data_IF_886773255054
#
_entry.id   IF_886773255054
#
_cell.length_a   1.000
_cell.length_b   1.000
_cell.length_c   1.000
_cell.angle_alpha   90.00
_cell.angle_beta   90.00
_cell.angle_gamma   90.00
#
_symmetry.space_group_name_H-M   'P 1'
#
loop_
_entity.id
_entity.type
_entity.pdbx_description
1 polymer ?
#
# COMPACT_ATOMS: atom_id res chain seq x y z
N UNK A 1 6.50 5.02 -22.84
CA UNK A 1 5.91 5.39 -21.16
C UNK A 1 6.91 6.37 -20.91
N UNK A 2 8.16 6.34 -20.95
CA UNK A 2 9.15 7.28 -20.11
C UNK A 2 8.86 8.45 -19.95
N UNK A 3 8.52 9.42 -21.52
CA UNK A 3 7.57 11.28 -21.45
C UNK A 3 6.84 11.56 -20.04
N UNK A 4 5.84 10.07 -20.39
CA UNK A 4 4.64 10.29 -19.52
C UNK A 4 4.56 10.17 -18.20
N UNK A 5 5.64 9.08 -17.32
CA UNK A 5 5.96 8.82 -15.99
C UNK A 5 7.03 10.00 -15.91
N UNK A 6 7.35 10.63 -16.78
CA UNK A 6 8.36 12.16 -15.69
C UNK A 6 7.28 13.20 -15.49
N UNK A 7 6.45 13.26 -16.94
CA UNK A 7 5.81 14.58 -16.48
C UNK A 7 4.64 14.72 -15.36
N UNK A 8 3.93 12.69 -15.18
CA UNK A 8 3.53 12.26 -13.94
C UNK A 8 3.84 12.98 -12.57
N UNK A 9 5.33 12.53 -12.92
CA UNK A 9 6.11 13.16 -11.62
C UNK A 9 5.84 14.66 -11.42
N UNK A 10 6.20 15.41 -12.41
CA UNK A 10 6.34 16.79 -12.19
C UNK A 10 4.72 17.24 -11.74
N UNK A 11 3.73 17.16 -12.75
CA UNK A 11 1.96 17.18 -12.18
C UNK A 11 2.51 16.62 -10.21
N UNK A 12 2.75 15.96 -10.09
CA UNK A 12 2.56 14.92 -8.22
C UNK A 12 3.33 15.99 -7.75
N UNK A 13 4.39 16.56 -8.03
CA UNK A 13 4.98 17.56 -7.13
C UNK A 13 4.85 18.91 -7.39
N UNK A 14 4.28 19.16 -8.46
CA UNK A 14 2.93 20.40 -8.59
C UNK A 14 2.12 20.67 -7.87
N UNK A 15 1.68 19.36 -7.67
CA UNK A 15 -0.04 19.21 -7.00
C UNK A 15 -0.21 18.84 -5.89
N UNK A 16 -1.13 19.03 -4.89
CA UNK A 16 -1.62 18.61 -3.39
C UNK A 16 -2.40 17.84 -3.71
N UNK A 17 -3.18 16.91 -5.21
CA UNK A 17 -3.81 15.91 -5.08
C UNK A 17 -3.40 14.18 -4.75
N UNK A 18 -2.28 14.06 -4.36
CA UNK A 18 -1.80 13.32 -3.54
C UNK A 18 -2.32 13.64 -2.42
N UNK A 19 -2.07 14.94 -1.44
CA UNK A 19 -1.73 15.14 0.06
C UNK A 19 -3.50 15.10 -0.24
N UNK A 20 -4.44 15.53 -0.67
CA UNK A 20 -5.39 15.63 -0.54
C UNK A 20 -6.22 14.69 -0.56
N UNK A 21 -6.02 13.24 -1.09
CA UNK A 21 -6.21 12.10 -1.41
C UNK A 21 -5.68 10.94 0.13
N UNK A 22 -4.63 11.57 0.32
CA UNK A 22 -4.05 11.02 2.32
C UNK A 22 -5.18 11.73 2.90
N UNK A 23 -5.38 13.03 2.88
CA UNK A 23 -5.89 13.86 4.30
C UNK A 23 -7.26 13.02 4.25
N UNK A 24 -8.01 12.79 3.08
CA UNK A 24 -9.63 12.18 3.06
C UNK A 24 -9.30 10.56 3.80
N UNK A 25 -8.22 10.22 3.44
CA UNK A 25 -8.23 8.67 4.08
C UNK A 25 -7.83 8.32 5.62
N UNK A 26 -6.95 9.77 6.10
CA UNK A 26 -7.11 9.37 7.40
C UNK A 26 -8.38 10.18 8.21
N UNK A 27 -9.08 10.79 7.41
CA UNK A 27 -10.07 10.97 7.98
C UNK A 27 -11.34 9.57 8.18
N UNK A 28 -11.31 8.87 6.95
CA UNK A 28 -12.40 7.92 7.04
C UNK A 28 -11.82 6.46 7.57
N UNK A 29 -10.43 6.32 7.54
CA UNK A 29 -10.12 5.11 7.71
C UNK A 29 -10.67 4.31 8.59
N UNK A 30 -11.37 4.75 10.43
CA UNK A 30 -11.56 4.27 10.85
C UNK A 30 -12.73 3.13 10.19
N UNK A 31 -13.70 4.35 9.17
CA UNK A 31 -15.20 3.77 8.57
C UNK A 31 -14.82 2.01 7.93
N UNK A 32 -13.74 2.53 6.97
CA UNK A 32 -13.65 1.31 6.16
C UNK A 32 -12.75 -0.35 7.14
N UNK A 33 -12.23 -0.11 8.53
CA UNK A 33 -11.74 -1.15 9.32
C UNK A 33 -13.08 -1.40 9.73
N UNK A 34 -14.24 -0.62 9.84
CA UNK A 34 -15.50 -1.52 10.19
C UNK A 34 -15.97 -2.67 9.31
N UNK A 35 -15.80 -2.32 7.64
CA UNK A 35 -16.09 -3.39 7.16
C UNK A 35 -15.92 -4.88 7.06
N UNK A 36 -14.99 -5.16 7.97
CA UNK A 36 -14.44 -6.63 7.81
C UNK A 36 -14.58 -7.17 9.82
N UNK A 37 -15.12 -8.06 10.03
CA UNK A 37 -15.13 -8.61 11.59
C UNK A 37 -14.54 -10.06 11.61
N UNK A 38 -13.55 -10.13 9.80
CA UNK A 38 -13.12 -11.14 10.29
C UNK A 38 -11.17 -11.37 10.74
N UNK A 39 -10.43 -11.69 11.14
CA UNK A 39 -9.01 -12.07 11.97
C UNK A 39 -8.48 -11.02 10.89
N UNK A 40 -8.67 -11.30 9.88
CA UNK A 40 -7.82 -10.43 8.61
C UNK A 40 -8.72 -9.90 7.88
N UNK A 41 -7.97 -8.69 7.81
CA UNK A 41 -8.56 -7.54 6.70
C UNK A 41 -7.43 -7.38 5.59
N UNK A 42 -8.15 -7.89 4.28
CA UNK A 42 -7.44 -7.91 3.05
C UNK A 42 -7.83 -6.72 2.47
N UNK A 43 -6.34 -6.27 1.93
CA UNK A 43 -6.41 -4.70 1.21
C UNK A 43 -5.90 -4.99 -0.09
N UNK A 44 -6.51 -4.69 -1.55
CA UNK A 44 -5.92 -4.97 -2.82
C UNK A 44 -5.42 -3.34 -3.21
N UNK A 45 -4.68 -3.23 -3.89
CA UNK A 45 -4.11 -1.71 -4.64
C UNK A 45 -3.97 -2.12 -6.04
N UNK A 46 -4.87 -1.86 -6.67
CA UNK A 46 -4.61 -1.57 -8.08
C UNK A 46 -4.33 -0.28 -8.88
N UNK A 47 -2.54 -0.36 -9.11
CA UNK A 47 -2.05 0.83 -10.05
C UNK A 47 -1.36 1.70 -8.96
N UNK A 48 -0.62 0.60 -7.41
CA UNK A 48 0.11 1.34 -6.30
C UNK A 48 0.82 2.47 -6.87
N UNK A 49 1.23 2.39 -8.17
CA UNK A 49 2.70 3.17 -8.81
C UNK A 49 3.65 3.60 -7.78
N UNK A 50 4.34 4.51 -7.09
CA UNK A 50 5.50 4.26 -6.13
C UNK A 50 4.92 3.89 -4.41
N UNK A 51 3.61 4.50 -4.67
CA UNK A 51 3.05 3.77 -3.22
C UNK A 51 2.96 4.42 -2.00
N UNK A 52 2.87 6.23 -2.45
CA UNK A 52 2.84 7.21 -1.56
C UNK A 52 1.62 7.06 -0.38
N UNK A 53 0.46 7.04 -1.38
CA UNK A 53 -0.70 6.55 -1.01
C UNK A 53 -1.16 5.12 0.14
N UNK A 54 -0.36 4.12 -0.21
CA UNK A 54 -0.80 2.68 -0.06
C UNK A 54 -0.36 2.98 1.14
N UNK A 55 1.33 3.14 1.76
CA UNK A 55 2.05 3.10 2.75
C UNK A 55 1.57 4.02 3.90
N UNK A 56 0.79 5.44 3.56
CA UNK A 56 0.04 5.90 4.48
C UNK A 56 -1.29 5.17 5.03
N UNK A 57 -2.23 4.54 4.16
CA UNK A 57 -3.34 3.60 4.47
C UNK A 57 -2.74 2.65 4.96
N UNK A 58 -1.26 1.73 4.88
CA UNK A 58 -1.12 0.57 5.50
C UNK A 58 -1.15 0.71 6.55
N UNK A 59 0.35 2.08 6.93
CA UNK A 59 0.14 2.70 8.71
C UNK A 59 -0.87 3.05 9.55
N UNK A 60 -2.03 4.04 8.76
CA UNK A 60 -3.39 4.25 9.76
C UNK A 60 -4.29 2.80 9.82
N UNK A 61 -4.31 2.33 8.78
CA UNK A 61 -4.68 0.70 8.78
C UNK A 61 -4.55 -0.07 9.73
N UNK A 62 -2.99 -0.23 9.75
CA UNK A 62 -2.15 -1.01 11.41
C UNK A 62 -2.71 -0.59 12.73
N UNK A 63 -2.57 0.65 13.27
CA UNK A 63 -2.50 1.46 13.67
C UNK A 63 -4.22 0.64 14.54
N UNK A 64 -5.52 0.97 13.82
CA UNK A 64 -6.60 0.53 13.85
C UNK A 64 -7.26 -1.13 13.91
N UNK A 65 -6.35 -1.58 13.30
CA UNK A 65 -6.58 -3.12 12.94
C UNK A 65 -5.66 -3.81 14.66
N UNK A 66 -4.62 -3.35 14.93
CA UNK A 66 -4.50 -3.83 16.11
C UNK A 66 -4.78 -3.74 17.34
N UNK A 67 -5.64 -2.46 17.27
CA UNK A 67 -6.33 -2.34 18.56
C UNK A 67 -7.94 -3.56 18.50
N UNK A 68 -7.82 -3.74 16.67
CA UNK A 68 -9.32 -4.71 17.14
C UNK A 68 -8.46 -6.21 17.07
N UNK A 69 -7.21 -6.66 17.01
CA UNK A 69 -6.51 -7.92 17.23
C UNK A 69 -6.72 -8.88 15.69
N UNK A 70 -6.80 -7.55 14.78
CA UNK A 70 -6.77 -7.95 13.14
C UNK A 70 -5.14 -8.03 12.48
N UNK A 71 -4.82 -8.50 11.86
CA UNK A 71 -4.24 -9.25 10.91
C UNK A 71 -4.30 -8.21 9.55
N UNK A 72 -3.50 -7.64 8.75
CA UNK A 72 -3.46 -6.74 7.65
C UNK A 72 -3.23 -7.76 6.43
N UNK A 73 -3.46 -8.06 5.12
CA UNK A 73 -3.08 -8.72 4.18
C UNK A 73 -3.15 -7.44 3.31
N UNK A 74 -2.26 -7.64 2.74
CA UNK A 74 -1.75 -6.46 1.42
C UNK A 74 -1.48 -6.66 0.09
N UNK A 75 -2.35 -6.48 -0.88
CA UNK A 75 -1.83 -6.91 -2.74
C UNK A 75 -1.87 -5.72 -3.36
N UNK A 76 -0.68 -5.81 -4.35
CA UNK A 76 -0.75 -4.55 -5.03
C UNK A 76 -0.57 -5.34 -6.44
N UNK A 77 -0.75 -4.28 -7.30
CA UNK A 77 -0.60 -4.61 -8.83
C UNK A 77 -0.55 -3.14 -9.30
N UNK A 78 1.27 -3.79 -10.05
CA UNK A 78 1.77 -2.82 -10.86
C UNK A 78 2.04 -2.71 -12.26
N UNK A 79 1.86 -2.49 -13.19
CA UNK A 79 2.20 -3.25 -14.56
C UNK A 79 3.51 -2.43 -14.58
N UNK A 80 4.01 -1.13 -14.19
CA UNK A 80 4.82 -0.52 -14.74
C UNK A 80 5.98 -0.88 -13.61
N UNK A 81 7.28 -1.21 -14.41
CA UNK A 81 8.29 -2.13 -13.40
C UNK A 81 9.19 -1.52 -12.83
N UNK A 82 9.31 -0.19 -13.09
CA UNK A 82 10.05 1.31 -12.12
C UNK A 82 9.40 1.50 -11.02
N UNK A 83 7.99 1.27 -10.98
CA UNK A 83 7.37 1.76 -10.01
C UNK A 83 7.48 0.57 -9.02
N UNK A 84 7.14 -0.86 -9.38
CA UNK A 84 6.98 -2.00 -8.78
C UNK A 84 8.38 -1.89 -8.35
N UNK A 85 9.59 -1.42 -8.43
CA UNK A 85 10.74 -1.87 -7.98
C UNK A 85 10.82 -0.90 -6.62
N UNK A 86 9.87 0.61 -6.77
CA UNK A 86 10.03 1.40 -5.89
C UNK A 86 8.99 1.38 -4.69
N UNK A 87 8.15 0.82 -4.85
CA UNK A 87 7.04 0.39 -3.75
C UNK A 87 7.55 -0.61 -3.03
N UNK A 88 8.39 -1.61 -3.66
CA UNK A 88 8.56 -3.15 -3.07
C UNK A 88 10.15 -2.46 -2.49
N UNK A 89 10.62 -1.65 -2.75
CA UNK A 89 11.75 -1.00 -1.85
C UNK A 89 11.24 -0.74 -0.09
N UNK A 90 9.96 0.68 -0.66
CA UNK A 90 9.56 1.09 0.05
C UNK A 90 9.06 0.60 1.51
N UNK A 91 7.80 -0.51 1.01
CA UNK A 91 7.55 -1.35 1.85
C UNK A 91 8.47 -2.36 2.83
N UNK A 92 9.33 -3.25 1.80
CA UNK A 92 10.31 -3.37 2.59
C UNK A 92 11.13 -2.71 3.87
N UNK A 93 11.43 -1.29 3.56
CA UNK A 93 12.11 -0.19 4.12
C UNK A 93 10.95 0.23 5.43
N UNK A 94 9.35 0.65 5.46
CA UNK A 94 8.65 0.58 6.16
C UNK A 94 8.23 -0.55 6.87
N UNK A 95 8.06 -1.73 6.45
CA UNK A 95 8.15 -2.85 7.27
C UNK A 95 9.09 -3.01 8.29
N UNK A 96 10.22 -3.17 8.08
CA UNK A 96 11.46 -3.21 8.39
C UNK A 96 11.31 -2.18 9.68
N UNK A 97 11.32 -0.91 9.52
CA UNK A 97 11.18 0.29 10.48
C UNK A 97 9.89 0.13 11.44
N UNK A 98 8.66 -0.52 11.51
CA UNK A 98 7.85 -0.84 11.92
C UNK A 98 7.52 -2.39 13.19
N UNK A 99 9.00 -3.04 12.60
CA UNK A 99 9.20 -4.28 13.20
C UNK A 99 8.03 -4.98 13.23
N UNK A 100 7.40 -5.27 11.87
CA UNK A 100 5.54 -6.04 11.81
C UNK A 100 5.91 -7.18 11.08
N UNK A 101 5.86 -8.63 11.27
CA UNK A 101 6.30 -9.57 10.76
C UNK A 101 5.74 -9.76 9.34
N UNK A 102 6.32 -9.87 8.41
CA UNK A 102 6.46 -10.04 7.03
C UNK A 102 6.17 -11.55 6.37
N UNK A 103 5.60 -11.88 5.55
CA UNK A 103 5.66 -12.91 5.06
C UNK A 103 5.25 -12.00 3.53
N UNK A 104 6.30 -12.27 2.15
CA UNK A 104 6.14 -12.05 1.18
C UNK A 104 6.14 -13.21 0.30
N UNK A 105 4.77 -13.46 -0.65
CA UNK A 105 4.37 -14.28 -1.20
C UNK A 105 4.89 -13.88 -2.75
N UNK A 106 5.66 -14.39 -3.83
CA UNK A 106 5.80 -14.09 -4.63
C UNK A 106 4.90 -15.26 -5.48
N UNK A 107 3.34 -14.68 -6.57
CA UNK A 107 2.74 -15.19 -7.55
C UNK A 107 2.94 -14.65 -8.35
N UNK A 108 3.85 -15.20 -9.63
CA UNK A 108 4.08 -14.81 -10.79
C UNK A 108 2.87 -15.54 -11.79
N UNK A 109 1.78 -14.87 -12.24
CA UNK A 109 0.79 -14.66 -13.27
C UNK A 109 1.51 -14.84 -14.40
N UNK A 110 1.82 -15.43 -15.95
CA UNK A 110 2.60 -14.82 -16.92
C UNK A 110 2.25 -13.25 -17.72
N UNK A 111 2.91 -12.82 -17.27
CA UNK A 111 2.90 -11.06 -17.74
C UNK A 111 2.08 -10.07 -16.66
N UNK A 112 1.49 -10.21 -16.06
CA UNK A 112 1.98 -8.99 -14.61
C UNK A 112 2.96 -9.48 -13.71
N UNK A 113 3.30 -7.61 -13.12
CA UNK A 113 3.78 -7.91 -11.36
C UNK A 113 2.84 -8.13 -10.21
N UNK A 114 2.87 -8.66 -9.89
CA UNK A 114 1.92 -8.71 -8.67
C UNK A 114 2.75 -9.06 -7.21
N UNK A 115 2.60 -7.98 -6.20
CA UNK A 115 3.40 -8.03 -4.89
C UNK A 115 2.29 -8.49 -3.51
N UNK A 116 2.69 -9.89 -3.05
CA UNK A 116 1.65 -9.86 -2.02
C UNK A 116 2.36 -9.58 -0.59
N UNK A 117 1.89 -9.40 0.64
CA UNK A 117 2.21 -8.73 1.60
C UNK A 117 1.63 -9.00 2.72
N UNK A 118 1.84 -10.30 3.28
CA UNK A 118 0.90 -10.05 4.97
C UNK A 118 1.51 -9.54 5.68
N UNK A 119 0.88 -8.66 6.96
CA UNK A 119 1.65 -7.86 7.86
C UNK A 119 0.92 -8.69 9.17
N UNK A 120 1.51 -9.36 9.86
CA UNK A 120 1.31 -9.75 11.39
C UNK A 120 1.66 -8.62 12.31
N UNK A 121 0.31 -8.42 12.94
CA UNK A 121 0.22 -7.20 13.93
C UNK A 121 0.92 -8.11 15.20
N UNK A 122 2.04 -7.47 15.82
CA UNK A 122 2.51 -8.43 16.87
C UNK A 122 2.11 -7.07 18.50
#
# INVERSE_FOLDING_TARGET
MEKYAKFYNYRKKASTMTQAAIDWLKNHVEKLSCISKDKTFSLLSIGCGDGDIDLQLIDDLSKILLKRNQNLEYVAFEPNPFHYQIIKNELKTFLLKKMLQLIFVRQVFARQMELHVTIYLI
#
